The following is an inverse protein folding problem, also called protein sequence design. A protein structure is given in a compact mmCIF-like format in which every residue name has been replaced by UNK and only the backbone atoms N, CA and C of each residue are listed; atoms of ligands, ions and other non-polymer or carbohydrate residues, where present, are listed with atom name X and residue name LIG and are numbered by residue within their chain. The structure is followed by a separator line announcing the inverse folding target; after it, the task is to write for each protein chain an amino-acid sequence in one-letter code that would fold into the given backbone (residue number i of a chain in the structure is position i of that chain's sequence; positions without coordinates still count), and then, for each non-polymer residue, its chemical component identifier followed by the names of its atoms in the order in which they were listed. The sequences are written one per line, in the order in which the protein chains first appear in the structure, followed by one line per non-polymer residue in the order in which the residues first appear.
data_IF_789622701833
#
_entry.id   IF_789622701833
#
_cell.length_a   1.000
_cell.length_b   1.000
_cell.length_c   1.000
_cell.angle_alpha   90.00
_cell.angle_beta   90.00
_cell.angle_gamma   90.00
#
_symmetry.space_group_name_H-M   'P 1'
#
loop_
_entity.id
_entity.type
_entity.pdbx_description
1 polymer ?
#
# COMPACT_ATOMS: atom_id res chain seq x y z
N UNK A 1 -31.85 4.67 -24.61
CA UNK A 1 -31.01 3.73 -23.44
C UNK A 1 -29.15 4.09 -23.83
N UNK A 2 -29.01 3.38 -23.18
CA UNK A 2 -27.53 2.88 -22.55
C UNK A 2 -26.63 3.99 -22.26
N UNK A 3 -26.68 4.54 -21.07
CA UNK A 3 -26.07 5.22 -19.77
C UNK A 3 -25.02 3.78 -19.38
N UNK A 4 -24.20 3.42 -20.30
CA UNK A 4 -22.96 2.16 -19.89
C UNK A 4 -22.22 3.48 -19.58
N UNK A 5 -22.03 3.50 -17.96
CA UNK A 5 -20.90 3.98 -17.11
C UNK A 5 -19.66 3.64 -17.48
N UNK A 6 -18.78 4.83 -17.82
CA UNK A 6 -17.61 5.18 -16.88
C UNK A 6 -17.13 4.23 -16.40
N UNK A 7 -16.75 2.92 -16.70
CA UNK A 7 -15.62 2.00 -16.39
C UNK A 7 -14.29 2.34 -17.01
N UNK A 8 -13.82 3.27 -16.03
CA UNK A 8 -12.79 4.04 -16.48
C UNK A 8 -11.19 3.23 -16.66
N UNK A 9 -10.79 2.56 -17.94
CA UNK A 9 -9.67 2.34 -18.26
C UNK A 9 -8.50 2.35 -16.79
N UNK A 10 -8.57 1.37 -15.89
CA UNK A 10 -7.69 1.26 -15.00
C UNK A 10 -6.55 1.67 -15.61
N UNK A 11 -6.22 2.96 -15.06
CA UNK A 11 -4.99 3.37 -15.79
C UNK A 11 -3.55 2.47 -15.16
N UNK A 12 -3.22 2.06 -16.74
CA UNK A 12 -1.22 1.46 -16.44
C UNK A 12 -0.92 2.30 -15.91
N UNK A 13 -0.81 3.73 -15.07
CA UNK A 13 -0.37 4.80 -14.75
C UNK A 13 0.50 3.65 -13.63
N UNK A 14 1.34 3.70 -13.53
CA UNK A 14 2.83 2.99 -13.07
C UNK A 14 3.06 4.71 -12.20
N UNK A 15 2.20 5.34 -11.40
CA UNK A 15 2.32 5.84 -10.24
C UNK A 15 3.20 5.18 -9.44
N UNK A 16 4.04 5.40 -9.16
CA UNK A 16 4.91 4.69 -7.58
C UNK A 16 4.09 4.68 -6.99
N UNK A 17 4.13 3.48 -6.27
CA UNK A 17 3.05 3.50 -5.39
C UNK A 17 3.61 4.43 -4.45
N UNK A 18 2.85 4.45 -3.43
CA UNK A 18 3.17 5.35 -2.24
C UNK A 18 4.45 4.28 -1.21
N UNK A 19 3.97 3.03 -1.09
CA UNK A 19 5.35 2.40 -0.85
C UNK A 19 6.85 2.42 -1.33
N UNK A 20 6.61 2.15 -2.99
CA UNK A 20 7.63 2.51 -3.61
C UNK A 20 8.83 3.33 -3.23
N UNK A 21 8.06 5.04 -2.74
CA UNK A 21 9.05 6.03 -2.13
C UNK A 21 9.39 5.77 -0.81
N UNK A 22 9.02 4.29 -0.08
CA UNK A 22 9.56 4.17 1.45
C UNK A 22 10.88 3.33 0.97
N UNK A 23 12.20 3.94 1.28
CA UNK A 23 13.33 3.33 1.58
C UNK A 23 13.38 1.74 2.24
N UNK A 24 14.01 1.00 2.14
CA UNK A 24 13.70 -0.08 2.70
C UNK A 24 12.47 -1.06 2.18
N UNK A 25 11.58 -0.84 1.18
CA UNK A 25 10.23 -1.63 0.79
C UNK A 25 10.75 -1.80 -0.41
N UNK A 26 11.36 -3.23 -0.37
CA UNK A 26 11.35 -3.80 -2.05
C UNK A 26 10.01 -4.28 -2.22
N UNK A 27 10.26 -5.06 -3.61
CA UNK A 27 9.01 -5.87 -4.14
C UNK A 27 8.15 -7.03 -3.27
N UNK A 28 8.98 -7.64 -2.88
CA UNK A 28 8.20 -8.68 -1.62
C UNK A 28 7.75 -8.39 -1.08
N UNK A 29 8.49 -7.55 -0.02
CA UNK A 29 7.54 -6.47 1.26
C UNK A 29 6.28 -5.90 0.71
N UNK A 30 5.89 -5.09 -0.57
CA UNK A 30 5.63 -4.12 -1.48
C UNK A 30 3.78 -5.61 -0.92
N UNK A 31 4.31 -6.92 -1.92
CA UNK A 31 3.40 -7.87 -2.51
C UNK A 31 2.64 -8.53 -1.23
N UNK A 32 3.73 -8.59 -0.43
CA UNK A 32 2.73 -9.02 0.93
C UNK A 32 1.94 -8.15 1.86
N UNK A 33 2.02 -6.61 1.96
CA UNK A 33 1.31 -6.05 2.09
C UNK A 33 0.38 -5.88 1.41
N UNK A 34 0.16 -5.75 -0.10
CA UNK A 34 -0.78 -5.33 -0.77
C UNK A 34 -1.92 -6.66 -0.71
N UNK A 35 -1.24 -8.57 -0.36
CA UNK A 35 -1.55 -9.94 -0.51
C UNK A 35 -2.62 -9.41 0.47
N UNK A 36 -1.78 -9.06 1.67
CA UNK A 36 -2.56 -8.98 2.88
C UNK A 36 -3.69 -7.77 2.84
N UNK A 37 -3.50 -6.59 2.90
CA UNK A 37 -4.59 -5.64 2.35
C UNK A 37 -5.41 -5.36 1.32
N UNK A 38 -5.05 -6.17 0.72
CA UNK A 38 -5.58 -5.85 -0.81
C UNK A 38 -5.63 -4.61 -1.66
N UNK A 39 -5.27 -3.19 -0.82
CA UNK A 39 -4.65 -2.64 -1.64
C UNK A 39 -3.79 -1.06 -1.11
N UNK A 40 -3.08 0.39 -1.92
CA UNK A 40 -2.23 0.36 -1.27
C UNK A 40 -2.83 1.59 -0.19
N UNK A 41 -4.27 1.78 -0.43
CA UNK A 41 -4.75 2.28 0.45
C UNK A 41 -4.94 1.89 1.89
N UNK A 42 -6.13 0.50 1.53
CA UNK A 42 -5.64 -0.03 2.90
C UNK A 42 -4.67 0.33 3.50
N UNK A 43 -3.46 -0.06 2.97
CA UNK A 43 -2.07 0.00 3.76
C UNK A 43 -1.83 1.01 4.66
N UNK A 44 -2.50 1.78 3.90
CA UNK A 44 -2.08 3.61 4.73
C UNK A 44 -3.49 3.84 5.66
N UNK A 45 -4.23 3.31 5.44
CA UNK A 45 -5.10 3.05 6.77
C UNK A 45 -4.53 2.15 7.71
N UNK A 46 -4.40 0.88 7.64
CA UNK A 46 -3.88 0.24 8.00
C UNK A 46 -3.22 0.71 9.86
N UNK A 47 -3.33 0.03 10.98
CA UNK A 47 -2.69 0.46 12.37
C UNK A 47 -1.35 -0.32 12.45
N UNK A 48 -0.58 0.21 13.10
CA UNK A 48 1.18 -0.14 13.28
C UNK A 48 1.01 -1.93 13.82
N UNK A 49 0.19 -2.27 14.38
CA UNK A 49 0.20 -3.52 14.83
C UNK A 49 -0.13 -4.47 13.52
N UNK A 50 -1.13 -3.71 13.03
CA UNK A 50 -1.70 -4.64 11.42
C UNK A 50 -0.37 -4.49 10.42
N UNK A 51 0.22 -3.61 9.99
CA UNK A 51 1.51 -3.82 9.36
C UNK A 51 2.72 -4.59 9.71
N UNK A 52 2.63 -4.75 11.20
CA UNK A 52 3.73 -5.74 11.84
C UNK A 52 3.36 -6.97 12.01
N UNK A 53 2.09 -7.64 11.63
CA UNK A 53 1.39 -8.83 11.06
C UNK A 53 1.61 -9.54 9.85
N UNK A 54 1.80 -8.41 8.86
CA UNK A 54 2.64 -8.96 7.61
C UNK A 54 3.83 -9.43 7.14
N UNK A 55 4.14 -10.80 6.92
CA UNK A 55 5.55 -11.84 6.72
C UNK A 55 6.54 -10.60 5.97
N UNK A 56 7.50 -11.04 6.93
CA UNK A 56 8.62 -9.88 6.46
C UNK A 56 8.28 -8.58 6.59
N UNK A 57 7.88 -8.10 7.30
CA UNK A 57 7.81 -6.57 7.73
C UNK A 57 7.66 -6.62 9.51
N UNK A 58 9.00 -6.15 9.87
CA UNK A 58 9.54 -5.75 10.91
C UNK A 58 8.94 -4.75 11.87
N UNK A 59 8.90 -4.54 12.87
CA UNK A 59 8.37 -2.93 13.77
C UNK A 59 9.16 -1.87 13.31
N UNK A 60 10.24 -1.85 12.61
CA UNK A 60 11.18 -0.46 12.21
C UNK A 60 10.65 -0.21 10.76
N UNK A 61 9.95 -1.41 9.75
CA UNK A 61 9.79 -1.00 8.49
C UNK A 61 7.94 -0.65 8.56
N UNK A 62 7.39 -1.37 9.67
CA UNK A 62 6.08 -1.33 9.43
C UNK A 62 5.46 0.59 10.17
N UNK A 63 6.86 0.69 11.08
CA UNK A 63 6.68 1.95 12.02
C UNK A 63 6.90 2.90 10.85
N UNK A 64 8.23 2.81 9.84
CA UNK A 64 8.03 3.82 8.74
C UNK A 64 7.29 3.78 7.67
N UNK A 65 6.45 2.66 7.84
CA UNK A 65 5.53 3.14 6.89
C UNK A 65 4.20 3.66 7.05
N UNK A 66 3.64 3.67 8.73
CA UNK A 66 2.78 3.82 9.76
C UNK A 66 3.17 5.92 9.64
N UNK A 67 4.54 5.98 9.94
CA UNK A 67 4.68 7.24 9.81
C UNK A 67 4.51 8.19 8.52
N UNK A 68 4.31 7.56 7.45
CA UNK A 68 4.45 7.73 5.83
C UNK A 68 3.39 8.83 5.89
N UNK A 69 2.15 7.34 5.66
CA UNK A 69 1.10 7.85 5.98
C UNK A 69 0.50 8.99 7.31
N UNK A 70 0.89 8.85 8.09
CA UNK A 70 0.48 9.66 9.25
C UNK A 70 1.13 10.74 9.55
N UNK A 71 2.40 11.01 9.12
CA UNK A 71 2.77 12.42 8.77
C UNK A 71 2.12 13.66 8.32
N UNK A 72 1.63 14.39 9.33
CA UNK A 72 1.04 15.55 8.94
C UNK A 72 1.73 16.78 9.67
#
# INVERSE_FOLDING_TARGET
FAIGTHRAKRGKTIKKSILDDIGGIGAKRKKALLHHFGSAKAVAQAGLKDLESVEGINTSIAKTIYDRFHEN
#
